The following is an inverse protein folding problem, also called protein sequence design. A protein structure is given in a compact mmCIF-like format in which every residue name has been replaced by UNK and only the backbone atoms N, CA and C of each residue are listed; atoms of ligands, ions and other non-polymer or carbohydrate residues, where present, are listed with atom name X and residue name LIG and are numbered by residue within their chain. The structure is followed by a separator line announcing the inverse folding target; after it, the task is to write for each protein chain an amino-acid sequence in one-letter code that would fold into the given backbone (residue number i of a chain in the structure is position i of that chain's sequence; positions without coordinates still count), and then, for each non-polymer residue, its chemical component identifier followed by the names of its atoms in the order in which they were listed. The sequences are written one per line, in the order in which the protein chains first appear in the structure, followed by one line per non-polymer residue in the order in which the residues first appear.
data_IF_192723864159
#
_entry.id   IF_192723864159
#
_cell.length_a   1.000
_cell.length_b   1.000
_cell.length_c   1.000
_cell.angle_alpha   90.00
_cell.angle_beta   90.00
_cell.angle_gamma   90.00
#
_symmetry.space_group_name_H-M   'P 1'
#
loop_
_entity.id
_entity.type
_entity.pdbx_description
1 polymer ?
#
# COMPACT_ATOMS: atom_id res chain seq x y z
N UNK A 1 -16.36 -4.02 -18.45
CA UNK A 1 -16.69 -3.86 -18.42
C UNK A 1 -16.21 -4.03 -17.64
N UNK A 2 -16.40 -3.70 -17.66
CA UNK A 2 -16.59 -3.51 -16.73
C UNK A 2 -16.29 -3.41 -16.59
N UNK A 3 -16.15 -2.78 -16.06
CA UNK A 3 -15.93 -2.81 -15.43
C UNK A 3 -16.02 -2.92 -14.72
N UNK A 4 -15.77 -2.86 -14.39
CA UNK A 4 -16.20 -2.48 -13.89
C UNK A 4 -16.20 -2.58 -13.11
N UNK A 5 -16.21 -2.28 -12.73
CA UNK A 5 -16.92 -2.14 -12.07
C UNK A 5 -16.91 -1.34 -11.42
N UNK A 6 -16.77 -1.73 -11.90
CA UNK A 6 -17.73 -1.42 -10.52
C UNK A 6 -16.91 -0.55 -9.13
N UNK A 7 -17.51 -0.78 -9.09
CA UNK A 7 -17.27 -0.14 -7.81
C UNK A 7 -15.94 0.43 -7.33
N UNK A 8 -15.94 1.71 -7.20
CA UNK A 8 -15.71 2.19 -6.87
C UNK A 8 -14.01 2.51 -5.97
N UNK A 9 -14.69 1.90 -5.10
CA UNK A 9 -13.56 1.96 -4.05
C UNK A 9 -12.72 0.91 -4.79
N UNK A 10 -13.69 -0.11 -5.77
CA UNK A 10 -13.01 -1.13 -6.10
C UNK A 10 -12.11 -0.70 -6.97
N UNK A 11 -12.41 0.94 -7.45
CA UNK A 11 -10.74 1.21 -8.63
C UNK A 11 -9.79 2.00 -7.69
N UNK A 12 -9.57 1.78 -6.45
CA UNK A 12 -8.60 2.42 -6.09
C UNK A 12 -7.44 1.70 -6.50
N UNK A 13 -6.44 2.28 -6.79
CA UNK A 13 -4.71 1.79 -7.65
C UNK A 13 -4.51 1.19 -6.64
N UNK A 14 -3.65 -0.19 -6.80
CA UNK A 14 -3.02 -1.24 -6.00
C UNK A 14 -1.26 -0.12 -6.25
N UNK A 15 -0.76 -0.13 -5.17
CA UNK A 15 0.46 -0.18 -5.86
C UNK A 15 1.34 -1.22 -4.99
N UNK A 16 2.33 -0.90 -6.59
CA UNK A 16 3.92 -2.26 -6.09
C UNK A 16 4.35 -1.83 -5.07
N UNK A 17 5.51 -2.56 -4.43
CA UNK A 17 6.26 -2.11 -2.87
C UNK A 17 7.16 -0.73 -3.22
N UNK A 18 7.84 -0.79 -4.65
CA UNK A 18 8.41 0.31 -4.87
C UNK A 18 7.77 1.46 -5.08
N UNK A 19 6.47 1.60 -5.46
CA UNK A 19 5.76 2.97 -5.86
C UNK A 19 4.99 3.23 -4.62
N UNK A 20 4.60 2.55 -3.25
CA UNK A 20 4.81 2.54 -2.41
C UNK A 20 5.83 2.98 -1.52
N UNK A 21 6.82 2.51 -1.91
CA UNK A 21 8.31 3.33 -1.11
C UNK A 21 8.11 4.48 -1.49
N UNK A 22 7.91 4.91 -2.73
CA UNK A 22 8.46 5.88 -3.86
C UNK A 22 7.76 6.96 -3.20
N UNK A 23 5.88 6.82 -2.96
CA UNK A 23 5.03 7.52 -2.52
C UNK A 23 5.84 8.34 -1.02
N UNK A 24 6.05 7.20 -0.24
CA UNK A 24 6.77 7.30 1.25
C UNK A 24 7.91 7.87 1.10
N UNK A 25 8.71 8.08 -0.05
CA UNK A 25 9.89 8.72 0.01
C UNK A 25 10.56 7.57 1.38
N UNK A 26 10.63 6.49 1.00
CA UNK A 26 11.37 5.61 1.65
C UNK A 26 12.12 4.42 1.07
N UNK A 27 13.02 3.67 1.35
CA UNK A 27 13.43 3.00 0.56
C UNK A 27 13.06 1.83 0.44
N UNK A 28 12.80 0.69 -0.48
CA UNK A 28 12.14 -0.71 -0.74
C UNK A 28 12.05 -1.49 0.72
N UNK A 29 13.50 -1.60 1.06
CA UNK A 29 13.98 -1.85 2.11
C UNK A 29 13.41 -1.83 2.96
N UNK A 30 13.15 -0.93 3.35
CA UNK A 30 12.84 -0.22 4.88
C UNK A 30 11.42 -0.46 4.63
N UNK A 31 10.39 -0.34 3.69
CA UNK A 31 9.24 -0.78 3.97
C UNK A 31 9.24 -2.22 3.93
N UNK A 32 9.97 -3.10 3.17
CA UNK A 32 10.03 -4.57 3.48
C UNK A 32 10.37 -4.78 4.62
N UNK A 33 11.29 -4.06 5.41
CA UNK A 33 11.29 -4.34 6.91
C UNK A 33 10.54 -4.54 7.77
N UNK A 34 9.42 -2.71 7.88
CA UNK A 34 8.19 -3.11 8.12
C UNK A 34 7.46 -3.76 8.24
N UNK A 35 7.04 -4.06 6.94
CA UNK A 35 5.77 -5.21 7.09
C UNK A 35 6.34 -6.40 7.27
N UNK A 36 7.37 -6.61 7.25
CA UNK A 36 8.15 -7.76 8.18
C UNK A 36 7.77 -8.04 9.68
N UNK A 37 8.38 -7.00 10.02
CA UNK A 37 8.00 -6.85 11.61
C UNK A 37 6.45 -6.12 12.01
N UNK A 38 5.79 -6.00 11.01
CA UNK A 38 4.53 -5.56 11.32
C UNK A 38 3.91 -4.47 11.98
N UNK A 39 5.40 -3.43 11.10
CA UNK A 39 5.36 -1.84 11.67
C UNK A 39 4.92 -0.99 10.47
N UNK A 40 4.96 -1.52 9.42
CA UNK A 40 4.41 -0.71 8.05
C UNK A 40 2.99 0.22 7.99
N UNK A 41 2.93 0.36 7.11
CA UNK A 41 1.19 0.36 6.20
C UNK A 41 1.02 -0.88 5.87
N UNK A 42 -0.31 -1.22 6.21
CA UNK A 42 -1.22 -1.81 5.42
C UNK A 42 -1.08 -2.50 4.13
N UNK A 43 -0.96 -3.91 4.03
CA UNK A 43 -0.34 -4.51 2.46
C UNK A 43 -1.35 -5.26 2.78
N UNK A 44 -1.55 -5.54 1.24
CA UNK A 44 -2.61 -6.67 0.62
C UNK A 44 -1.46 -7.68 0.06
N UNK A 45 -2.09 -9.31 0.25
CA UNK A 45 -1.18 -10.30 -0.36
C UNK A 45 -1.78 -11.03 -1.09
N UNK A 46 -1.10 -10.91 -2.77
CA UNK A 46 -2.39 -11.50 -3.61
C UNK A 46 -1.18 -12.67 -3.72
N UNK A 47 -1.07 -14.22 -3.36
CA UNK A 47 -0.15 -14.70 -4.03
C UNK A 47 1.01 -14.05 -3.10
N UNK A 48 2.54 -14.68 -4.17
CA UNK A 48 3.42 -14.32 -3.42
C UNK A 48 3.74 -12.39 -3.80
N UNK A 49 2.99 -11.88 -4.02
CA UNK A 49 2.75 -10.30 -4.41
C UNK A 49 2.19 -9.79 -3.06
N UNK A 50 2.81 -8.27 -2.75
CA UNK A 50 2.48 -7.40 -2.33
C UNK A 50 1.95 -6.15 -3.07
N UNK A 51 0.93 -5.88 -2.44
CA UNK A 51 0.79 -4.73 -2.70
C UNK A 51 -0.12 -3.40 -2.15
N UNK A 52 0.20 -2.82 -2.13
CA UNK A 52 -0.84 -1.48 -0.96
C UNK A 52 -1.60 -0.78 -1.71
N UNK A 53 -2.44 -0.51 -0.97
CA UNK A 53 -3.46 0.75 -1.45
C UNK A 53 -3.76 1.98 -0.84
N UNK A 54 -3.95 2.78 -1.80
CA UNK A 54 -3.39 4.47 -1.29
C UNK A 54 -4.27 5.01 -0.38
N UNK A 55 -5.94 4.36 0.21
CA UNK A 55 -6.40 4.85 1.00
C UNK A 55 -5.65 4.52 2.84
N UNK A 56 -5.79 2.88 2.92
CA UNK A 56 -5.35 2.88 3.93
C UNK A 56 -3.63 2.85 4.09
N UNK A 57 -2.66 3.59 3.04
CA UNK A 57 -1.50 3.42 3.19
C UNK A 57 -1.60 5.12 3.89
N UNK A 58 -2.27 5.83 3.43
CA UNK A 58 -2.21 7.39 3.78
C UNK A 58 -3.05 7.57 4.92
N UNK A 59 -3.99 6.81 5.36
CA UNK A 59 -4.45 7.17 6.80
C UNK A 59 -3.18 6.38 8.03
N UNK A 60 -2.68 5.23 7.12
CA UNK A 60 -1.61 5.23 7.89
C UNK A 60 -0.30 6.50 8.37
N UNK A 61 0.32 7.24 7.25
CA UNK A 61 0.93 8.19 6.95
C UNK A 61 0.44 8.78 8.17
N UNK A 62 -1.35 9.13 7.80
CA UNK A 62 -1.37 10.21 8.67
C UNK A 62 -1.31 9.73 10.06
N UNK A 63 -1.74 8.37 10.73
CA UNK A 63 -1.27 8.57 12.11
C UNK A 63 0.09 8.49 12.34
N UNK A 64 1.22 8.86 11.95
CA UNK A 64 2.46 8.93 11.93
C UNK A 64 3.20 10.44 11.97
N UNK A 65 2.16 11.29 12.24
CA UNK A 65 2.09 12.64 12.01
C UNK A 65 2.19 12.94 13.96
N UNK A 66 3.18 13.95 14.62
CA UNK A 66 2.99 14.47 15.44
C UNK A 66 2.52 15.96 16.19
#
# INVERSE_FOLDING_TARGET
MSSHNGGDDDNEPLMKPNEAAAFLRVSESWLAKARMRGEGPPFIQIGRSVRYQMVPLRRWLKSQER
#
